data_IF_515079826195
#
_entry.id   IF_515079826195
#
_cell.length_a   1.000
_cell.length_b   1.000
_cell.length_c   1.000
_cell.angle_alpha   90.00
_cell.angle_beta   90.00
_cell.angle_gamma   90.00
#
_symmetry.space_group_name_H-M   'P 1'
#
loop_
_entity.id
_entity.type
_entity.pdbx_description
1 polymer ?
#
# COMPACT_ATOMS: atom_id res chain seq x y z
N UNK A 1 39.53 -28.61 44.99
CA UNK A 1 37.79 -28.00 43.58
C UNK A 1 38.06 -26.47 43.52
N UNK A 2 38.24 -26.46 42.81
CA UNK A 2 38.27 -24.88 42.11
C UNK A 2 37.20 -24.90 41.14
N UNK A 3 36.15 -24.23 41.71
CA UNK A 3 34.82 -23.79 40.99
C UNK A 3 34.43 -22.64 39.74
N UNK A 4 34.87 -23.01 38.41
CA UNK A 4 34.86 -22.83 37.62
C UNK A 4 33.79 -21.52 36.95
N UNK A 5 33.37 -20.96 37.70
CA UNK A 5 32.31 -19.84 37.56
C UNK A 5 32.14 -19.46 36.07
N UNK A 6 31.45 -20.22 35.15
CA UNK A 6 31.26 -19.86 33.98
C UNK A 6 30.25 -18.64 33.77
N UNK A 7 30.56 -17.02 33.48
CA UNK A 7 30.47 -16.05 33.35
C UNK A 7 30.00 -16.36 31.78
N UNK A 8 28.25 -16.81 31.87
CA UNK A 8 27.59 -16.08 30.30
C UNK A 8 27.87 -14.75 30.37
N UNK A 9 28.41 -14.36 29.85
CA UNK A 9 28.53 -12.97 28.98
C UNK A 9 27.18 -12.71 27.92
N UNK A 10 25.97 -12.39 28.63
CA UNK A 10 24.79 -12.08 27.23
C UNK A 10 25.81 -11.38 26.22
N UNK A 11 26.36 -11.58 24.90
CA UNK A 11 26.57 -11.07 24.06
C UNK A 11 25.48 -10.57 23.57
N UNK A 12 25.31 -9.05 23.84
CA UNK A 12 24.51 -8.23 22.84
C UNK A 12 24.69 -8.29 21.84
N UNK A 13 24.17 -9.39 20.76
CA UNK A 13 23.84 -9.12 19.45
C UNK A 13 23.22 -7.56 19.68
N UNK A 14 23.39 -6.66 18.84
CA UNK A 14 23.31 -5.50 18.13
C UNK A 14 22.57 -6.03 16.72
N UNK A 15 21.35 -6.20 16.96
CA UNK A 15 20.82 -6.66 15.62
C UNK A 15 21.37 -5.62 14.56
N UNK A 16 21.85 -5.82 13.39
CA UNK A 16 22.57 -5.35 12.62
C UNK A 16 21.00 -5.07 11.98
N UNK A 17 20.01 -3.68 12.05
CA UNK A 17 19.36 -3.67 10.76
C UNK A 17 20.26 -3.18 9.51
N UNK A 18 19.74 -3.91 8.12
CA UNK A 18 20.50 -3.40 6.82
C UNK A 18 20.29 -2.42 6.68
N UNK A 19 21.49 -1.22 6.78
CA UNK A 19 20.96 0.09 7.06
C UNK A 19 22.00 1.00 7.33
N UNK A 20 22.21 1.98 6.96
CA UNK A 20 22.98 3.11 8.22
C UNK A 20 22.16 4.28 8.45
N UNK A 21 22.09 4.18 10.36
CA UNK A 21 21.71 5.65 11.04
C UNK A 21 21.74 6.58 10.46
N UNK A 22 20.91 7.35 10.29
CA UNK A 22 20.60 8.48 9.83
C UNK A 22 19.59 9.61 10.37
N UNK A 23 20.34 10.21 11.40
CA UNK A 23 19.13 11.06 12.86
C UNK A 23 18.06 9.73 12.96
N UNK A 24 16.89 10.56 12.71
CA UNK A 24 15.86 9.56 13.84
C UNK A 24 15.28 8.67 12.27
N UNK A 25 16.21 8.31 11.13
CA UNK A 25 15.66 7.31 10.09
C UNK A 25 17.07 6.00 10.01
N UNK A 26 16.34 5.25 9.71
CA UNK A 26 17.49 4.16 9.01
C UNK A 26 17.41 4.10 7.33
N UNK A 27 18.63 4.10 6.76
CA UNK A 27 18.78 4.59 5.28
C UNK A 27 19.46 3.68 4.89
N UNK A 28 19.14 2.89 3.88
CA UNK A 28 20.19 1.84 3.20
C UNK A 28 21.50 1.89 3.29
N UNK A 29 22.65 1.47 3.66
CA UNK A 29 23.86 1.00 3.60
C UNK A 29 24.38 0.86 1.96
N UNK A 30 23.89 1.96 1.02
CA UNK A 30 24.90 1.65 -0.25
C UNK A 30 25.60 3.23 -0.65
N UNK A 31 26.21 3.15 -1.44
CA UNK A 31 27.67 3.55 -1.87
C UNK A 31 26.28 4.87 -2.86
N UNK A 32 25.20 4.45 -3.52
CA UNK A 32 24.00 5.11 -3.90
C UNK A 32 22.98 6.39 -3.17
N UNK A 33 23.39 6.40 -1.77
CA UNK A 33 22.41 6.91 -0.84
C UNK A 33 23.57 7.43 -0.10
N UNK A 34 22.50 9.00 -0.28
CA UNK A 34 23.08 9.89 0.49
C UNK A 34 21.99 10.07 2.22
N UNK A 35 22.78 10.40 3.26
CA UNK A 35 22.15 10.50 4.24
C UNK A 35 21.59 11.94 4.74
N UNK A 36 21.18 12.76 4.71
CA UNK A 36 20.63 13.87 5.70
C UNK A 36 20.34 14.02 7.21
N UNK A 37 21.14 13.85 7.99
CA UNK A 37 20.30 13.60 9.04
C UNK A 37 20.10 14.73 10.01
N UNK A 38 20.27 16.26 9.66
CA UNK A 38 19.29 17.40 9.69
C UNK A 38 17.69 17.02 9.67
N UNK A 39 17.19 16.29 8.87
CA UNK A 39 16.26 15.77 8.19
C UNK A 39 15.52 14.72 8.20
N UNK A 40 16.34 14.02 9.16
CA UNK A 40 16.06 12.48 9.26
C UNK A 40 15.73 12.14 7.99
N UNK A 41 16.55 12.36 6.84
CA UNK A 41 16.15 12.31 5.47
C UNK A 41 17.21 11.15 4.57
N UNK A 42 16.72 10.07 3.85
CA UNK A 42 17.58 9.33 2.96
C UNK A 42 17.40 9.99 1.88
N UNK A 43 18.15 10.17 0.63
CA UNK A 43 17.97 10.23 -0.67
C UNK A 43 18.68 9.44 -1.66
N UNK A 44 18.24 9.03 -3.01
CA UNK A 44 19.33 9.00 -3.79
C UNK A 44 20.19 9.67 -4.37
N UNK A 45 21.51 9.40 -4.67
CA UNK A 45 22.44 10.17 -5.30
C UNK A 45 21.68 10.46 -6.54
N UNK A 46 22.32 11.86 -7.34
CA UNK A 46 21.78 12.19 -8.68
C UNK A 46 22.15 11.33 -9.78
N UNK A 47 21.21 11.38 -10.24
CA UNK A 47 21.31 10.10 -11.97
C UNK A 47 20.51 9.18 -11.23
N UNK A 48 19.96 8.93 -9.82
CA UNK A 48 19.28 7.63 -9.38
C UNK A 48 17.97 7.80 -8.86
N UNK A 49 17.14 6.91 -8.83
CA UNK A 49 15.81 7.23 -8.31
C UNK A 49 15.16 6.15 -7.54
N UNK A 50 14.21 6.86 -6.42
CA UNK A 50 13.82 5.93 -4.95
C UNK A 50 13.96 7.16 -4.26
N UNK A 51 14.00 6.35 -2.45
CA UNK A 51 13.44 6.86 -1.68
C UNK A 51 14.98 6.96 -0.67
N UNK A 52 15.83 6.11 -0.95
CA UNK A 52 17.06 6.13 0.11
C UNK A 52 17.22 5.38 0.95
N UNK A 53 15.75 4.97 1.73
CA UNK A 53 15.78 3.94 2.44
C UNK A 53 15.10 2.73 2.61
N UNK A 54 15.39 2.48 1.17
CA UNK A 54 14.89 0.99 0.20
C UNK A 54 15.37 0.64 -0.77
N UNK A 55 15.51 1.44 -1.93
CA UNK A 55 16.21 1.50 -3.14
C UNK A 55 16.80 2.98 -3.71
N UNK A 56 17.36 2.67 -4.72
CA UNK A 56 17.98 3.84 -5.46
C UNK A 56 18.38 2.94 -6.46
N UNK A 57 17.75 3.08 -7.59
CA UNK A 57 18.02 2.35 -9.42
C UNK A 57 17.95 3.28 -9.93
N UNK A 58 18.59 2.83 -11.55
CA UNK A 58 19.12 3.77 -12.68
C UNK A 58 17.05 4.06 -13.19
N UNK A 59 17.23 5.32 -13.70
CA UNK A 59 15.35 5.78 -14.51
C UNK A 59 15.95 5.26 -15.69
N UNK A 60 16.71 4.78 -16.15
CA UNK A 60 17.24 4.99 -17.23
C UNK A 60 16.47 3.25 -18.00
N UNK A 61 16.73 2.46 -16.78
CA UNK A 61 16.47 0.40 -16.93
C UNK A 61 15.47 0.14 -16.46
N UNK A 62 14.76 0.96 -15.08
CA UNK A 62 13.93 0.10 -13.92
C UNK A 62 13.30 1.10 -13.74
N UNK A 63 12.30 0.62 -13.03
CA UNK A 63 10.70 1.59 -12.69
C UNK A 63 10.72 1.13 -11.29
N UNK A 64 10.35 2.41 -10.18
CA UNK A 64 10.41 1.76 -8.92
C UNK A 64 8.97 2.84 -8.53
N UNK A 65 7.98 1.71 -7.69
CA UNK A 65 7.07 1.92 -7.10
C UNK A 65 7.38 2.14 -5.65
N UNK A 66 7.06 3.11 -5.04
CA UNK A 66 7.04 2.51 -3.09
C UNK A 66 5.86 2.92 -2.54
N UNK A 67 5.54 2.31 -1.52
CA UNK A 67 4.39 2.73 -0.41
C UNK A 67 5.88 2.74 0.86
N UNK A 68 5.52 4.37 1.41
CA UNK A 68 6.27 4.77 2.20
C UNK A 68 5.43 6.03 3.05
N UNK A 69 5.57 5.94 4.49
CA UNK A 69 4.28 6.79 5.15
C UNK A 69 3.02 6.38 4.62
N UNK A 70 2.25 6.49 5.84
CA UNK A 70 0.98 5.80 5.76
C UNK A 70 0.19 6.74 5.39
N UNK A 71 -0.87 6.78 4.64
CA UNK A 71 -0.69 5.29 3.20
C UNK A 71 -0.35 6.08 2.41
N UNK A 72 0.72 6.56 1.86
CA UNK A 72 1.04 6.88 0.17
C UNK A 72 1.68 5.75 -0.03
N UNK A 73 1.12 5.92 -1.78
CA UNK A 73 2.06 5.22 -3.27
C UNK A 73 2.64 6.31 -3.91
N UNK A 74 4.07 5.66 -3.95
CA UNK A 74 4.28 6.62 -4.76
C UNK A 74 4.69 5.78 -6.38
N UNK A 75 3.61 5.93 -7.30
CA UNK A 75 4.00 5.12 -8.73
C UNK A 75 5.48 5.29 -9.32
N UNK A 76 5.38 4.08 -10.30
CA UNK A 76 6.21 4.25 -11.17
C UNK A 76 6.12 5.90 -11.99
N UNK A 77 5.93 6.59 -12.15
CA UNK A 77 5.68 7.55 -12.74
C UNK A 77 6.11 8.76 -11.52
N UNK A 78 6.45 8.24 -10.44
CA UNK A 78 6.46 9.04 -9.44
C UNK A 78 5.23 10.12 -8.89
N UNK A 79 4.04 9.83 -9.47
CA UNK A 79 2.77 10.13 -8.86
C UNK A 79 2.24 9.93 -8.06
N UNK A 80 2.30 10.28 -6.51
CA UNK A 80 1.93 10.33 -5.36
C UNK A 80 0.36 10.25 -5.23
N UNK A 81 -0.13 9.20 -4.36
CA UNK A 81 -1.71 9.50 -3.88
C UNK A 81 -1.74 8.68 -2.55
N UNK A 82 -2.78 9.08 -2.03
CA UNK A 82 -3.48 8.02 -1.01
C UNK A 82 -3.53 6.97 -0.99
N UNK A 83 -3.63 6.15 0.13
CA UNK A 83 -4.17 4.48 0.30
C UNK A 83 -5.15 4.15 1.48
N UNK A 84 -6.18 5.09 1.43
CA UNK A 84 -6.90 4.97 3.00
C UNK A 84 -8.17 4.28 2.56
N UNK A 85 -8.11 2.59 2.23
CA UNK A 85 -8.96 1.86 2.50
C UNK A 85 -7.90 0.18 3.21
N UNK A 86 -8.68 -0.03 4.23
CA UNK A 86 -8.05 -1.04 4.78
C UNK A 86 -8.26 -2.68 4.03
N UNK A 87 -8.42 -2.52 2.84
CA UNK A 87 -8.65 -4.23 2.24
C UNK A 87 -7.16 -4.34 1.63
N UNK A 88 -7.73 -5.24 0.88
CA UNK A 88 -6.20 -6.47 0.02
C UNK A 88 -6.54 -5.52 -1.29
N UNK A 89 -5.40 -4.70 -1.97
CA UNK A 89 -5.18 -4.14 -2.60
C UNK A 89 -4.07 -4.62 -3.69
N UNK A 90 -4.45 -4.74 -5.06
CA UNK A 90 -3.89 -5.21 -6.18
C UNK A 90 -2.83 -3.73 -6.51
N UNK A 91 -1.52 -4.01 -6.11
CA UNK A 91 -0.64 -2.61 -6.04
C UNK A 91 0.14 -2.40 -7.87
N UNK A 92 -0.17 -3.46 -8.21
CA UNK A 92 0.62 -4.09 -9.39
C UNK A 92 0.51 -5.88 -10.09
N UNK A 93 0.40 -5.08 -11.68
CA UNK A 93 0.15 -6.72 -12.35
C UNK A 93 0.74 -6.04 -14.24
N UNK A 94 1.86 -7.33 -13.65
CA UNK A 94 2.65 -7.00 -15.23
C UNK A 94 3.64 -8.64 -15.85
N UNK A 95 3.83 -8.32 -17.45
CA UNK A 95 4.57 -9.52 -18.04
C UNK A 95 5.61 -8.80 -18.15
N UNK A 96 6.73 -9.32 -17.52
CA UNK A 96 8.49 -9.15 -17.52
C UNK A 96 8.69 -8.88 -19.40
N UNK A 97 9.84 -7.80 -19.86
CA UNK A 97 10.12 -8.54 -21.40
C UNK A 97 10.76 -10.04 -21.68
N UNK A 98 10.98 -10.66 -20.77
CA UNK A 98 11.04 -11.80 -20.34
C UNK A 98 9.84 -12.80 -20.57
N UNK A 99 9.27 -12.68 -20.66
CA UNK A 99 7.39 -13.20 -20.29
C UNK A 99 7.31 -13.65 -18.88
N UNK A 100 7.65 -13.30 -17.88
CA UNK A 100 7.57 -13.87 -16.65
C UNK A 100 6.23 -12.25 -15.95
N UNK A 101 4.80 -13.32 -15.61
CA UNK A 101 4.03 -12.58 -15.36
C UNK A 101 3.95 -12.38 -13.82
N UNK A 102 3.90 -11.31 -13.00
CA UNK A 102 4.11 -10.54 -12.24
C UNK A 102 2.67 -9.99 -11.72
N UNK A 103 2.56 -10.02 -10.17
CA UNK A 103 1.03 -9.36 -9.63
C UNK A 103 2.19 -9.04 -7.78
N UNK A 104 1.69 -8.09 -7.67
CA UNK A 104 1.99 -7.71 -6.02
C UNK A 104 0.41 -7.00 -5.63
N UNK A 105 0.13 -7.55 -4.46
CA UNK A 105 -0.77 -7.46 -3.53
C UNK A 105 -0.48 -6.66 -2.60
N UNK A 106 -0.86 -5.96 -1.76
CA UNK A 106 -0.71 -5.85 0.07
C UNK A 106 -2.31 -5.04 0.87
N UNK A 107 -2.20 -5.79 1.81
CA UNK A 107 -3.14 -5.55 3.12
C UNK A 107 -3.36 -4.27 3.78
N UNK A 108 -4.27 -2.88 3.88
CA UNK A 108 -4.62 -2.15 4.32
C UNK A 108 -4.87 -2.82 5.97
N UNK A 109 -4.30 -2.21 6.67
CA UNK A 109 -4.66 -2.40 7.98
C UNK A 109 -4.70 -1.01 8.86
N UNK A 110 -5.55 -1.39 10.16
CA UNK A 110 -6.12 0.04 10.83
C UNK A 110 -4.88 0.15 11.62
N UNK A 111 -3.92 1.45 11.87
CA UNK A 111 -3.27 2.04 12.57
C UNK A 111 -4.48 2.37 14.03
N UNK A 112 -4.14 1.69 15.36
CA UNK A 112 -4.79 2.06 16.96
C UNK A 112 -4.56 3.45 17.19
N UNK A 113 -3.99 4.71 16.29
CA UNK A 113 -3.51 5.93 16.42
C UNK A 113 -4.61 6.67 16.03
N UNK A 114 -5.05 6.79 17.42
CA UNK A 114 -6.45 7.91 17.77
C UNK A 114 -6.29 8.93 16.81
N UNK A 115 -5.05 9.88 16.33
CA UNK A 115 -5.05 11.23 16.01
C UNK A 115 -4.77 10.66 14.67
N UNK A 116 -5.23 9.56 13.65
CA UNK A 116 -5.19 9.13 12.42
C UNK A 116 -6.17 8.50 11.69
N UNK A 117 -7.26 8.88 11.12
CA UNK A 117 -7.82 8.35 10.34
C UNK A 117 -7.45 7.23 9.22
N UNK A 118 -5.93 7.88 8.82
CA UNK A 118 -5.50 6.98 7.68
C UNK A 118 -5.63 5.58 7.96
N UNK A 119 -5.21 4.34 7.39
CA UNK A 119 -4.94 3.51 7.40
C UNK A 119 -3.52 2.93 6.95
N UNK A 120 -2.73 2.13 7.27
CA UNK A 120 -1.20 1.63 6.75
C UNK A 120 -1.35 0.32 6.30
N UNK A 121 -0.71 0.06 5.31
CA UNK A 121 -0.06 -1.15 4.40
C UNK A 121 0.76 -2.21 5.29
N UNK A 122 -0.46 -2.47 6.62
CA UNK A 122 0.86 -2.54 7.60
C UNK A 122 0.67 -3.95 7.84
N UNK A 123 0.03 -5.00 7.47
CA UNK A 123 -0.48 -6.53 7.22
C UNK A 123 0.52 -7.25 6.82
N UNK A 124 0.12 -7.47 5.76
CA UNK A 124 0.43 -8.71 4.46
C UNK A 124 0.84 -8.04 3.39
N UNK A 125 2.12 -8.45 2.74
CA UNK A 125 2.21 -8.55 1.18
C UNK A 125 2.13 -9.54 0.30
N UNK A 126 2.15 -10.02 -0.91
CA UNK A 126 1.20 -10.68 -1.53
C UNK A 126 2.22 -10.57 -2.70
N UNK A 127 3.48 -11.41 -3.22
CA UNK A 127 3.66 -11.93 -4.54
C UNK A 127 3.45 -13.11 -5.59
N UNK A 128 3.30 -12.90 -6.61
CA UNK A 128 2.88 -13.86 -7.06
C UNK A 128 3.81 -13.82 -8.73
N UNK A 129 4.09 -14.98 -8.94
CA UNK A 129 4.94 -14.85 -10.44
C UNK A 129 4.59 -16.12 -10.87
N UNK A 130 4.64 -15.81 -12.22
CA UNK A 130 4.65 -17.25 -13.28
C UNK A 130 4.97 -16.81 -14.48
N UNK A 131 5.24 -18.25 -15.44
CA UNK A 131 5.58 -18.45 -16.46
C UNK A 131 5.60 -19.54 -17.13
N UNK A 132 4.71 -19.94 -18.23
CA UNK A 132 3.89 -21.16 -18.55
C UNK A 132 2.95 -22.05 -17.19
N UNK A 133 3.65 -23.06 -16.95
CA UNK A 133 3.11 -23.80 -16.07
C UNK A 133 3.52 -23.67 -14.43
N UNK A 134 4.51 -23.20 -14.38
CA UNK A 134 5.12 -22.71 -13.46
C UNK A 134 4.71 -21.55 -12.68
N UNK A 135 4.28 -21.23 -11.02
CA UNK A 135 3.99 -20.16 -10.49
C UNK A 135 4.57 -20.37 -9.18
N UNK A 136 5.41 -19.16 -8.79
CA UNK A 136 5.44 -19.00 -7.48
C UNK A 136 5.06 -18.01 -6.46
N UNK A 137 4.58 -18.22 -5.36
CA UNK A 137 3.69 -17.73 -4.43
C UNK A 137 4.66 -17.54 -3.49
N UNK A 138 4.73 -16.32 -2.82
CA UNK A 138 5.03 -15.44 -1.30
C UNK A 138 4.21 -14.61 -0.57
N UNK A 139 3.90 -15.03 0.56
CA UNK A 139 2.95 -14.27 1.08
C UNK A 139 3.88 -14.21 2.82
N UNK A 140 4.27 -12.59 2.43
CA UNK A 140 5.22 -11.22 3.70
C UNK A 140 4.22 -10.88 4.54
N UNK A 141 4.31 -11.43 5.75
CA UNK A 141 3.81 -10.79 6.67
C UNK A 141 4.48 -10.52 7.80
N UNK A 142 4.42 -9.65 8.60
CA UNK A 142 4.71 -8.89 10.05
C UNK A 142 5.46 -10.39 10.90
N UNK A 143 4.95 -11.22 10.87
CA UNK A 143 5.37 -12.90 11.95
C UNK A 143 5.81 -13.41 10.91
N UNK A 144 6.06 -13.12 9.73
CA UNK A 144 7.11 -14.27 9.05
C UNK A 144 6.79 -14.52 7.72
N UNK A 145 7.72 -15.22 6.83
CA UNK A 145 7.35 -15.24 5.47
C UNK A 145 6.68 -16.93 5.28
N UNK A 146 5.85 -16.70 4.67
CA UNK A 146 4.76 -17.90 4.52
C UNK A 146 4.72 -18.36 2.48
N UNK A 147 4.86 -19.54 2.41
CA UNK A 147 4.67 -20.17 1.18
C UNK A 147 3.19 -21.10 1.10
N UNK A 148 2.66 -21.53 0.39
CA UNK A 148 1.21 -21.82 0.36
C UNK A 148 0.69 -22.38 1.49
N UNK A 149 1.25 -21.54 2.38
CA UNK A 149 0.25 -20.85 4.12
C UNK A 149 1.76 -22.05 4.99
N UNK A 150 2.40 -22.31 4.48
CA UNK A 150 3.63 -22.91 5.24
C UNK A 150 4.22 -21.53 5.80
N UNK A 151 4.65 -21.37 7.30
CA UNK A 151 5.89 -20.45 7.68
C UNK A 151 7.09 -21.50 7.54
N UNK A 152 7.77 -20.58 6.76
CA UNK A 152 9.47 -20.98 6.22
C UNK A 152 10.72 -20.55 6.94
N UNK A 153 11.14 -21.48 7.98
CA UNK A 153 12.48 -20.40 7.47
C UNK A 153 13.02 -20.12 7.51
N UNK A 154 14.09 -18.95 7.84
CA UNK A 154 14.72 -18.41 7.16
C UNK A 154 16.17 -17.96 7.55
N UNK A 155 16.77 -18.19 6.03
CA UNK A 155 17.47 -17.57 5.19
C UNK A 155 16.55 -18.53 4.11
N UNK A 156 16.05 -18.71 3.33
CA UNK A 156 15.64 -19.67 1.93
C UNK A 156 16.62 -18.98 1.07
N UNK A 157 17.70 -19.36 0.86
CA UNK A 157 18.61 -19.21 -0.43
C UNK A 157 17.90 -21.62 -1.74
N UNK A 158 17.08 -21.54 -1.22
CA UNK A 158 16.64 -22.67 -2.45
C UNK A 158 16.25 -22.08 -3.46
N UNK A 159 17.19 -22.32 -4.69
CA UNK A 159 17.00 -21.96 -5.89
C UNK A 159 15.82 -22.75 -6.60
N UNK A 160 14.37 -22.12 -6.38
CA UNK A 160 13.29 -22.15 -7.70
C UNK A 160 14.05 -22.19 -8.99
N UNK A 161 14.66 -23.30 -9.69
CA UNK A 161 15.18 -23.21 -10.71
C UNK A 161 14.65 -22.06 -12.00
N UNK A 162 13.33 -22.11 -11.93
CA UNK A 162 12.55 -20.99 -12.90
C UNK A 162 12.68 -19.33 -12.51
N UNK A 163 13.13 -19.42 -10.98
CA UNK A 163 13.01 -17.90 -10.47
C UNK A 163 13.30 -18.01 -8.98
N UNK A 164 14.66 -16.92 -9.16
CA UNK A 164 15.58 -17.17 -8.03
C UNK A 164 15.04 -16.02 -7.00
N UNK A 165 13.93 -16.45 -6.10
CA UNK A 165 12.90 -16.11 -4.95
C UNK A 165 14.51 -16.33 -4.08
N UNK A 166 15.36 -15.17 -3.65
CA UNK A 166 16.31 -14.85 -2.64
C UNK A 166 15.28 -14.34 -1.54
N UNK A 167 15.14 -14.93 -0.35
CA UNK A 167 14.46 -14.46 0.95
C UNK A 167 15.46 -14.09 2.03
N UNK A 168 15.79 -12.97 1.94
CA UNK A 168 16.47 -11.98 3.19
C UNK A 168 15.89 -11.86 4.14
N UNK A 169 16.14 -12.35 5.29
CA UNK A 169 15.42 -12.02 6.84
C UNK A 169 16.49 -12.10 7.70
N UNK A 170 17.04 -11.35 8.45
CA UNK A 170 17.92 -11.34 9.38
C UNK A 170 16.77 -11.60 10.51
N UNK A 171 17.30 -12.14 11.76
CA UNK A 171 16.60 -13.08 13.22
C UNK A 171 15.78 -11.60 13.66
N UNK A 172 16.37 -10.33 12.96
CA UNK A 172 15.48 -9.09 13.88
C UNK A 172 15.59 -8.15 13.31
N UNK A 173 15.87 -7.89 12.44
CA UNK A 173 15.48 -7.26 11.08
C UNK A 173 14.21 -7.36 10.60
N UNK A 174 13.07 -6.81 10.55
CA UNK A 174 11.70 -6.60 9.90
C UNK A 174 12.25 -6.81 8.33
N UNK A 175 12.50 -6.75 7.80
CA UNK A 175 12.71 -6.44 6.35
C UNK A 175 13.32 -7.88 5.86
N UNK A 176 12.31 -8.09 3.96
CA UNK A 176 12.31 -8.71 3.72
C UNK A 176 12.15 -8.56 2.14
N UNK A 177 13.25 -9.08 1.82
CA UNK A 177 13.82 -8.95 -0.18
C UNK A 177 13.16 -10.72 -0.71
N UNK A 178 12.02 -10.18 -1.96
CA UNK A 178 11.71 -11.23 -2.57
C UNK A 178 12.43 -10.39 -3.93
N UNK A 179 13.33 -11.65 -5.12
CA UNK A 179 13.58 -11.18 -6.18
C UNK A 179 13.57 -12.17 -6.99
N UNK A 180 13.49 -12.06 -8.18
CA UNK A 180 13.88 -12.49 -9.75
C UNK A 180 14.74 -12.27 -10.64
N UNK A 181 16.32 -12.47 -9.77
CA UNK A 181 17.19 -11.74 -10.57
C UNK A 181 17.38 -11.52 -12.07
N UNK A 182 16.97 -12.81 -12.59
CA UNK A 182 17.24 -13.24 -13.98
C UNK A 182 16.16 -12.13 -14.62
N UNK A 183 14.97 -11.72 -14.26
CA UNK A 183 13.79 -10.90 -14.97
C UNK A 183 14.33 -9.44 -14.28
N UNK A 184 14.89 -8.82 -13.36
CA UNK A 184 15.13 -7.90 -12.79
C UNK A 184 13.93 -7.16 -12.18
N UNK A 185 13.26 -8.57 -11.38
CA UNK A 185 12.04 -7.82 -10.40
C UNK A 185 12.53 -8.22 -9.19
N UNK A 186 12.30 -6.40 -8.26
CA UNK A 186 12.62 -7.14 -6.91
C UNK A 186 11.10 -6.59 -6.23
N UNK A 187 10.76 -7.19 -4.98
CA UNK A 187 9.66 -6.95 -4.47
C UNK A 187 10.72 -6.83 -2.76
N UNK A 188 10.63 -5.39 -1.77
CA UNK A 188 11.61 -5.39 -0.84
C UNK A 188 10.10 -5.21 0.52
N UNK A 189 10.25 -5.25 1.82
CA UNK A 189 9.03 -5.06 2.49
C UNK A 189 9.83 -5.13 3.64
N UNK A 190 9.41 -3.66 4.95
CA UNK A 190 10.19 -3.49 6.06
C UNK A 190 8.62 -3.33 6.93
N UNK A 191 8.40 -4.55 8.06
CA UNK A 191 7.28 -4.40 8.35
C UNK A 191 7.72 -3.32 9.98
N UNK A 192 8.76 -3.25 10.06
CA UNK A 192 9.37 -2.23 11.06
C UNK A 192 8.86 -0.33 10.82
N UNK A 193 8.11 0.00 9.52
CA UNK A 193 7.15 1.05 9.00
C UNK A 193 6.45 0.37 8.08
N UNK A 194 6.37 -0.69 7.78
CA UNK A 194 5.09 -0.56 6.42
C UNK A 194 5.49 -0.40 5.65
N UNK A 195 6.86 -0.18 4.58
CA UNK A 195 7.11 0.61 3.72
C UNK A 195 7.55 -1.05 2.52
N UNK A 196 7.27 -0.83 1.19
CA UNK A 196 6.95 -1.53 0.23
C UNK A 196 7.72 -0.71 -1.02
N UNK A 197 8.08 -1.48 -1.45
CA UNK A 197 8.76 -1.38 -2.85
C UNK A 197 9.27 -2.27 -3.76
N UNK A 198 8.75 -1.80 -5.12
CA UNK A 198 8.30 -3.22 -5.93
C UNK A 198 9.28 -2.37 -7.42
N UNK A 199 10.01 -3.16 -7.64
CA UNK A 199 11.19 -2.79 -8.87
C UNK A 199 10.42 -3.64 -9.80
N UNK A 200 10.64 -3.13 -11.12
CA UNK A 200 10.48 -4.04 -12.47
C UNK A 200 11.84 -3.62 -13.47
N UNK A 201 11.94 -4.37 -14.63
CA UNK A 201 12.33 -3.60 -16.06
C UNK A 201 11.26 -2.87 -16.63
N UNK A 202 12.45 -1.76 -17.42
CA UNK A 202 11.32 -1.03 -18.09
C UNK A 202 11.02 -1.56 -19.63
N UNK A 203 10.12 -1.43 -20.15
CA UNK A 203 9.85 -2.57 -21.13
C UNK A 203 8.74 -3.65 -20.78
N UNK A 204 8.14 -3.28 -19.54
CA UNK A 204 7.07 -4.35 -18.83
C UNK A 204 5.80 -3.99 -19.42
N UNK A 205 4.83 -5.05 -19.66
CA UNK A 205 3.68 -4.73 -20.03
C UNK A 205 2.81 -4.73 -18.70
N UNK A 206 2.21 -4.08 -18.76
CA UNK A 206 1.69 -3.67 -17.56
C UNK A 206 -0.19 -3.72 -17.66
N UNK A 207 -0.48 -4.32 -16.58
CA UNK A 207 -1.81 -4.46 -16.65
C UNK A 207 -2.51 -2.79 -15.79
N UNK A 208 -3.30 -1.89 -17.06
CA UNK A 208 -3.87 -0.99 -16.81
C UNK A 208 -4.35 -0.91 -15.46
N UNK A 209 -4.64 0.50 -15.17
CA UNK A 209 -5.31 0.74 -13.75
C UNK A 209 -4.98 0.09 -12.71
N UNK A 210 -3.87 -0.16 -12.24
CA UNK A 210 -3.39 -0.03 -11.06
C UNK A 210 -2.82 0.28 -10.23
N UNK A 211 -2.28 0.68 -8.99
CA UNK A 211 -2.22 1.55 -8.43
C UNK A 211 -0.77 1.97 -8.61
N UNK A 212 0.57 1.06 -8.64
CA UNK A 212 1.46 2.04 -8.63
C UNK A 212 1.10 2.60 -10.51
N UNK A 213 0.48 2.48 -11.54
CA UNK A 213 0.03 2.98 -12.58
C UNK A 213 1.19 2.28 -13.32
N UNK A 214 1.87 2.89 -14.71
CA UNK A 214 2.64 2.56 -15.64
C UNK A 214 4.38 2.43 -15.83
N UNK A 215 5.02 2.17 -15.78
CA UNK A 215 6.59 2.39 -16.12
C UNK A 215 6.56 3.53 -17.38
N UNK A 216 5.70 3.61 -18.22
CA UNK A 216 6.09 4.64 -19.40
C UNK A 216 4.91 6.21 -18.99
N UNK A 217 4.45 5.70 -17.89
CA UNK A 217 3.71 7.29 -16.90
C UNK A 217 4.88 8.47 -17.08
N UNK A 218 4.24 9.70 -17.19
CA UNK A 218 4.88 10.48 -16.64
C UNK A 218 5.11 11.58 -15.30
N UNK A 219 5.23 12.07 -14.58
CA UNK A 219 5.37 12.96 -13.55
C UNK A 219 4.23 13.60 -13.31
N UNK A 220 2.85 13.57 -12.91
CA UNK A 220 1.95 13.90 -12.56
C UNK A 220 0.93 13.05 -12.94
N UNK A 221 0.89 11.91 -13.54
CA UNK A 221 -0.23 11.34 -14.18
C UNK A 221 -1.36 11.05 -13.40
N UNK A 222 -1.23 10.79 -11.74
CA UNK A 222 -2.57 10.93 -11.10
C UNK A 222 -3.16 12.48 -11.34
N UNK A 223 -2.80 13.09 -11.10
CA UNK A 223 -3.16 14.47 -11.56
C UNK A 223 -4.23 14.81 -12.35
N UNK A 224 -3.59 14.84 -13.78
CA UNK A 224 -4.00 14.51 -14.93
C UNK A 224 -5.15 13.22 -15.08
N UNK A 225 -4.96 12.26 -14.77
CA UNK A 225 -6.32 11.14 -14.55
C UNK A 225 -7.33 11.42 -13.76
N UNK A 226 -7.26 12.22 -12.59
CA UNK A 226 -8.03 12.92 -11.31
C UNK A 226 -8.98 14.09 -12.14
N UNK A 227 -8.64 14.85 -12.71
CA UNK A 227 -9.22 16.00 -13.32
C UNK A 227 -9.63 15.66 -14.73
N UNK A 228 -9.10 14.46 -15.64
CA UNK A 228 -10.03 14.18 -16.67
C UNK A 228 -11.12 13.25 -16.29
N UNK A 229 -11.34 12.90 -15.39
CA UNK A 229 -12.47 12.67 -14.42
C UNK A 229 -13.60 13.43 -14.04
N UNK A 230 -13.15 14.81 -13.53
CA UNK A 230 -13.99 15.82 -12.74
C UNK A 230 -13.08 15.75 -11.21
N UNK A 231 -12.29 14.58 -10.59
CA UNK A 231 -12.36 14.87 -9.41
C UNK A 231 -11.19 15.15 -8.97
N UNK A 232 -10.96 15.55 -7.63
CA UNK A 232 -9.90 15.77 -6.97
C UNK A 232 -8.61 14.69 -6.66
N UNK A 233 -7.59 15.01 -6.14
CA UNK A 233 -6.57 14.19 -6.60
C UNK A 233 -6.93 12.92 -5.28
N UNK A 234 -7.69 13.37 -3.66
CA UNK A 234 -7.90 12.71 -3.09
C UNK A 234 -9.16 11.53 -3.26
N UNK A 235 -10.42 12.46 -4.14
CA UNK A 235 -11.47 11.71 -4.35
C UNK A 235 -10.42 10.18 -5.36
N UNK A 236 -9.80 11.23 -6.45
CA UNK A 236 -9.65 9.84 -6.87
C UNK A 236 -8.87 9.12 -6.32
N UNK A 237 -7.78 9.01 -5.28
CA UNK A 237 -7.41 8.37 -4.71
C UNK A 237 -8.05 7.46 -3.82
N UNK A 238 -9.22 7.37 -3.89
CA UNK A 238 -10.65 6.25 -3.38
C UNK A 238 -10.84 5.56 -4.34
N UNK A 239 -11.05 6.36 -5.23
CA UNK A 239 -11.71 6.15 -6.77
C UNK A 239 -10.58 4.34 -7.11
N UNK A 240 -9.67 5.25 -7.37
CA UNK A 240 -8.92 4.30 -7.85
C UNK A 240 -8.84 3.01 -7.07
N UNK A 241 -8.48 3.12 -5.67
CA UNK A 241 -8.73 1.71 -4.99
C UNK A 241 -9.83 1.06 -4.74
N UNK A 242 -11.05 1.64 -4.94
CA UNK A 242 -12.20 0.92 -5.14
C UNK A 242 -12.07 -0.14 -6.12
N UNK A 243 -11.40 -0.03 -7.35
CA UNK A 243 -11.20 -0.58 -8.26
C UNK A 243 -10.09 -1.72 -8.49
N UNK A 244 -8.99 -1.38 -7.29
CA UNK A 244 -8.01 -2.22 -7.44
C UNK A 244 -8.06 -3.43 -6.10
N UNK A 245 -9.51 -3.78 -5.52
CA UNK A 245 -9.53 -4.77 -4.52
C UNK A 245 -9.77 -5.92 -4.88
N UNK A 246 -8.79 -6.74 -4.50
CA UNK A 246 -8.64 -8.05 -4.27
C UNK A 246 -9.58 -9.31 -3.68
N UNK A 247 -10.48 -8.74 -3.42
CA UNK A 247 -11.88 -9.23 -3.06
C UNK A 247 -11.98 -10.68 -2.96
N UNK A 248 -11.27 -11.67 -4.16
CA UNK A 248 -11.11 -13.25 -4.18
C UNK A 248 -10.35 -13.39 -3.27
N UNK A 249 -9.26 -13.15 -3.04
CA UNK A 249 -8.38 -13.59 -2.25
C UNK A 249 -8.60 -12.76 -0.38
N UNK A 250 -9.47 -11.78 -0.36
CA UNK A 250 -9.50 -11.18 0.75
C UNK A 250 -10.82 -11.98 2.00
N UNK A 251 -10.38 -11.69 3.18
CA UNK A 251 -10.78 -12.61 4.29
C UNK A 251 -11.91 -11.50 4.91
N UNK A 252 -12.07 -10.32 4.96
CA UNK A 252 -12.80 -9.23 5.18
C UNK A 252 -13.86 -9.22 4.66
N UNK A 253 -15.20 -9.63 4.94
CA UNK A 253 -16.36 -9.58 4.32
C UNK A 253 -16.70 -8.24 4.42
N UNK A 254 -16.55 -6.98 4.96
CA UNK A 254 -17.09 -5.39 4.72
C UNK A 254 -16.29 -5.49 3.02
N UNK A 255 -15.15 -5.68 3.26
CA UNK A 255 -14.20 -5.57 2.28
C UNK A 255 -14.51 -6.19 0.47
N UNK A 256 -15.05 -7.64 0.96
CA UNK A 256 -15.35 -8.28 -0.33
C UNK A 256 -17.49 -7.45 -0.71
N UNK A 257 -18.04 -6.86 0.02
CA UNK A 257 -19.14 -6.25 -0.02
C UNK A 257 -19.02 -4.78 -0.60
N UNK A 258 -17.77 -4.40 -0.07
CA UNK A 258 -17.18 -2.84 -0.55
C UNK A 258 -17.60 -3.40 -1.99
N UNK A 259 -15.99 -4.34 -2.33
CA UNK A 259 -16.22 -4.73 -4.36
C UNK A 259 -17.27 -5.02 -4.66
N UNK A 260 -17.95 -5.58 -4.16
CA UNK A 260 -19.33 -5.77 -4.82
C UNK A 260 -20.17 -4.61 -5.00
N UNK A 261 -20.27 -3.87 -4.17
CA UNK A 261 -21.33 -2.36 -4.23
C UNK A 261 -20.69 -1.65 -5.03
N UNK A 262 -19.48 -1.41 -5.27
CA UNK A 262 -18.38 -1.07 -6.46
C UNK A 262 -18.84 -1.40 -7.63
N UNK A 263 -19.15 -2.53 -8.09
CA UNK A 263 -19.14 -3.22 -8.97
C UNK A 263 -20.92 -3.46 -9.55
N UNK A 264 -21.70 -3.11 -8.80
CA UNK A 264 -23.01 -3.26 -8.84
C UNK A 264 -23.63 -1.73 -8.86
N UNK A 265 -22.72 -0.81 -8.90
CA UNK A 265 -23.06 0.45 -8.98
C UNK A 265 -22.85 1.00 -10.70
N UNK A 266 -23.55 1.32 -11.34
CA UNK A 266 -23.17 1.36 -12.72
C UNK A 266 -22.26 2.33 -13.44
N UNK A 267 -21.86 2.28 -14.44
CA UNK A 267 -20.45 2.92 -14.81
C UNK A 267 -20.62 4.05 -14.82
N UNK A 268 -21.64 4.95 -15.36
CA UNK A 268 -21.97 6.30 -14.88
C UNK A 268 -21.77 6.94 -14.00
N UNK A 269 -22.78 5.87 -12.77
CA UNK A 269 -23.03 6.88 -11.60
C UNK A 269 -21.82 6.19 -10.44
N UNK A 270 -20.81 5.45 -10.94
CA UNK A 270 -19.71 4.87 -10.16
C UNK A 270 -18.59 6.36 -10.07
N UNK A 271 -18.07 7.03 -10.49
CA UNK A 271 -17.59 8.77 -10.20
C UNK A 271 -18.02 9.40 -8.87
N UNK A 272 -19.68 9.18 -9.32
CA UNK A 272 -20.54 10.21 -8.15
C UNK A 272 -20.51 9.53 -7.03
N UNK A 273 -21.32 8.02 -7.27
CA UNK A 273 -21.27 7.25 -6.45
C UNK A 273 -20.11 7.26 -5.22
N UNK A 274 -18.76 7.35 -5.54
CA UNK A 274 -17.76 6.92 -4.57
C UNK A 274 -17.01 8.61 -4.35
N UNK A 275 -17.60 9.26 -5.07
CA UNK A 275 -17.43 10.90 -4.40
C UNK A 275 -18.23 10.81 -3.10
N UNK A 276 -19.60 10.78 -3.61
CA UNK A 276 -20.47 10.86 -2.57
C UNK A 276 -20.28 9.96 -0.94
N UNK A 277 -19.92 8.86 -1.80
CA UNK A 277 -20.29 7.60 -0.26
C UNK A 277 -18.83 7.74 0.39
N UNK A 278 -17.80 7.97 -0.18
CA UNK A 278 -16.40 7.92 0.02
C UNK A 278 -16.23 9.15 0.47
N UNK A 279 -16.44 10.00 0.84
CA UNK A 279 -16.17 11.41 1.34
C UNK A 279 -15.46 11.03 2.52
N UNK A 280 -15.71 10.37 3.68
CA UNK A 280 -15.00 10.43 4.75
C UNK A 280 -13.53 10.45 4.83
N UNK A 281 -13.28 8.83 3.19
CA UNK A 281 -12.01 8.82 3.19
C UNK A 281 -11.43 9.96 2.01
N UNK A 282 -12.03 10.45 1.55
CA UNK A 282 -10.83 11.69 0.47
C UNK A 282 -11.03 12.89 1.20
N UNK A 283 -11.59 13.08 2.21
CA UNK A 283 -11.85 14.50 3.07
C UNK A 283 -11.43 14.54 4.49
N UNK A 284 -9.93 14.14 4.90
CA UNK A 284 -9.53 14.13 6.65
C UNK A 284 -10.28 14.67 7.38
N UNK A 285 -11.22 15.94 7.39
CA UNK A 285 -11.99 16.54 8.34
C UNK A 285 -13.10 15.76 8.41
N UNK A 286 -14.11 15.08 7.21
CA UNK A 286 -14.65 14.72 7.39
C UNK A 286 -14.54 13.28 7.43
N UNK A 287 -13.54 12.21 7.56
CA UNK A 287 -13.62 11.47 7.79
C UNK A 287 -12.95 11.00 9.63
N UNK A 288 -12.85 12.78 9.96
CA UNK A 288 -12.49 12.65 11.79
C UNK A 288 -14.04 12.85 11.92
N UNK A 289 -15.02 13.60 11.79
CA UNK A 289 -16.24 13.56 11.97
C UNK A 289 -17.08 12.71 11.86
N UNK A 290 -16.62 11.87 11.25
CA UNK A 290 -17.24 10.09 10.77
C UNK A 290 -16.90 9.00 12.06
N UNK A 291 -15.32 9.43 12.60
CA UNK A 291 -14.70 8.39 13.23
C UNK A 291 -14.97 9.04 15.01
N UNK A 292 -15.39 9.97 15.46
CA UNK A 292 -15.91 10.30 15.98
C UNK A 292 -17.53 9.70 16.38
N UNK A 293 -18.55 10.13 15.48
CA UNK A 293 -19.82 9.79 15.06
C UNK A 293 -20.39 8.53 15.25
N UNK A 294 -19.12 7.42 14.50
CA UNK A 294 -19.28 5.91 14.43
C UNK A 294 -18.06 4.96 14.48
N UNK A 295 -16.95 5.62 14.72
CA UNK A 295 -15.66 4.48 15.21
C UNK A 295 -15.51 4.21 13.92
N UNK A 296 -14.00 4.17 13.62
CA UNK A 296 -13.35 4.36 12.58
C UNK A 296 -13.61 2.55 11.95
N UNK A 297 -13.62 1.87 12.63
CA UNK A 297 -13.89 0.40 12.19
C UNK A 297 -15.17 0.18 11.28
N UNK A 298 -16.49 1.08 11.60
CA UNK A 298 -17.82 1.12 10.83
C UNK A 298 -17.81 2.25 9.67
N UNK A 299 -16.77 2.72 9.34
CA UNK A 299 -17.14 3.98 8.11
C UNK A 299 -17.25 2.85 6.72
N UNK A 300 -15.93 1.89 6.63
CA UNK A 300 -16.47 1.04 5.45
C UNK A 300 -17.32 0.54 5.25
N UNK A 301 -18.21 -0.13 6.39
CA UNK A 301 -19.71 -0.74 6.43
C UNK A 301 -20.58 0.29 6.06
N UNK A 302 -20.75 1.59 6.65
CA UNK A 302 -21.51 2.68 5.80
C UNK A 302 -21.07 3.00 4.39
N UNK A 303 -20.01 2.85 4.14
CA UNK A 303 -19.80 3.69 2.54
C UNK A 303 -20.43 2.20 1.80
N UNK A 304 -20.35 1.01 2.26
CA UNK A 304 -21.15 0.13 1.49
C UNK A 304 -22.50 0.11 1.06
N UNK A 305 -23.13 0.37 2.46
CA UNK A 305 -24.67 0.42 2.79
C UNK A 305 -24.84 1.73 1.61
N UNK A 306 -23.96 3.47 1.78
CA UNK A 306 -24.62 4.19 1.07
C UNK A 306 -24.14 3.62 -0.72
N UNK A 307 -23.46 2.86 -1.33
CA UNK A 307 -23.21 2.77 -2.31
C UNK A 307 -24.26 1.92 -2.77
N UNK A 308 -24.85 0.93 -1.96
CA UNK A 308 -25.90 0.13 -2.40
C UNK A 308 -27.27 1.18 -2.58
N UNK A 309 -27.49 1.39 -1.73
CA UNK A 309 -28.56 2.79 -1.51
C UNK A 309 -28.59 3.57 -2.96
N UNK A 310 -27.30 4.27 -2.83
CA UNK A 310 -26.93 5.18 -3.89
C UNK A 310 -27.11 4.64 -5.46
N UNK A 311 -26.87 3.04 -5.51
CA UNK A 311 -27.14 2.10 -7.43
C UNK A 311 -28.89 2.06 -6.73
N UNK A 312 -29.43 2.02 -5.72
CA UNK A 312 -30.67 1.70 -5.78
C UNK A 312 -31.72 3.19 -5.86
N UNK A 313 -30.95 4.51 -6.02
CA UNK A 313 -31.81 5.68 -6.37
C UNK A 313 -31.87 6.67 -5.15
N UNK A 314 -31.36 5.74 -3.49
CA UNK A 314 -31.83 6.05 -2.16
C UNK A 314 -30.49 6.80 -1.62
N UNK A 315 -30.65 8.10 -0.94
CA UNK A 315 -29.59 8.77 -0.19
C UNK A 315 -30.07 9.13 1.17
N UNK A 316 -30.95 9.40 1.17
CA UNK A 316 -31.48 9.70 2.79
C UNK A 316 -30.63 9.69 3.97
N UNK A 317 -30.44 7.39 3.80
CA UNK A 317 -29.77 7.09 5.23
C UNK A 317 -28.21 7.94 5.69
N UNK A 318 -27.36 7.59 4.21
CA UNK A 318 -25.99 8.66 3.77
C UNK A 318 -26.48 10.01 4.57
N UNK A 319 -27.30 10.19 4.15
CA UNK A 319 -27.69 11.80 4.60
C UNK A 319 -28.02 12.10 5.66
N UNK A 320 -28.73 11.25 6.36
CA UNK A 320 -28.71 11.38 8.36
C UNK A 320 -27.64 10.93 8.76
N UNK A 321 -26.42 9.91 8.33
CA UNK A 321 -25.16 9.63 8.68
C UNK A 321 -24.28 10.79 8.52
N UNK A 322 -24.52 12.02 7.87
CA UNK A 322 -23.36 12.56 7.37
C UNK A 322 -24.13 13.66 8.13
N UNK A 323 -24.88 14.12 8.62
CA UNK A 323 -25.75 15.08 9.40
C UNK A 323 -25.73 14.74 10.91
N UNK A 324 -25.33 13.49 11.30
CA UNK A 324 -25.21 12.91 12.60
C UNK A 324 -23.56 13.49 12.93
N UNK A 325 -22.95 12.83 11.80
CA UNK A 325 -21.41 13.06 12.18
C UNK A 325 -21.02 14.53 11.97
N UNK A 326 -21.80 15.81 11.30
CA UNK A 326 -21.34 17.21 11.23
C UNK A 326 -22.22 17.59 12.73
N UNK A 327 -23.49 16.91 13.33
CA UNK A 327 -23.45 17.40 14.16
C UNK A 327 -22.34 16.90 15.91
N UNK A 328 -22.22 15.73 15.82
CA UNK A 328 -21.51 15.37 16.61
C UNK A 328 -20.19 15.68 16.09
N UNK A 329 -19.35 16.32 15.34
CA UNK A 329 -18.03 16.66 15.32
C UNK A 329 -17.30 17.82 16.21
N UNK A 330 -16.29 17.33 16.85
CA UNK A 330 -15.57 18.69 17.55
C UNK A 330 -15.35 19.53 16.70
N UNK A 331 -14.73 19.70 15.45
CA UNK A 331 -14.68 20.81 14.72
C UNK A 331 -15.79 21.03 13.93
N UNK A 332 -16.23 22.19 14.43
CA UNK A 332 -17.84 23.14 13.60
C UNK A 332 -17.50 23.36 12.69
N UNK A 333 -16.36 24.12 11.83
CA UNK A 333 -15.77 24.63 10.57
C UNK A 333 -15.65 23.49 9.58
N UNK A 334 -16.05 22.16 9.66
CA UNK A 334 -16.03 21.02 8.47
C UNK A 334 -16.75 21.03 7.26
N UNK A 335 -16.49 21.56 6.35
CA UNK A 335 -17.08 21.78 5.07
C UNK A 335 -17.54 20.15 5.16
N UNK A 336 -19.13 19.83 4.63
CA UNK A 336 -20.08 18.96 4.06
C UNK A 336 -20.74 19.20 3.28
N UNK A 337 -20.40 19.84 2.18
CA UNK A 337 -21.24 20.46 1.07
C UNK A 337 -20.59 18.89 -0.04
N UNK A 338 -20.28 18.14 0.21
CA UNK A 338 -20.16 16.94 -0.88
C UNK A 338 -20.69 16.33 -0.62
N UNK A 339 -21.98 15.54 0.87
CA UNK A 339 -22.65 15.26 1.26
C UNK A 339 -24.12 15.91 1.17
N UNK A 340 -23.55 16.63 1.06
CA UNK A 340 -25.03 18.06 1.53
C UNK A 340 -25.97 18.10 0.31
N UNK A 341 -24.78 18.24 -0.82
CA UNK A 341 -25.16 18.56 -2.32
C UNK A 341 -26.44 17.42 -2.74
N UNK A 342 -26.14 15.98 -2.45
CA UNK A 342 -27.19 15.15 -2.89
C UNK A 342 -28.15 14.67 -1.46
N UNK A 343 -28.76 15.43 -0.40
CA UNK A 343 -29.35 15.12 0.59
C UNK A 343 -30.79 16.02 0.23
N UNK A 344 -31.17 16.17 -0.94
CA UNK A 344 -32.72 17.17 -1.30
C UNK A 344 -33.82 16.11 -0.79
#
# INVERSE_FOLDING_TARGET
>A
MLVLLLCFLPLAFAGYIPGKQCGGVVCLDDEDVQCIPQNNYCRCKDGLWGNGRFACVERSSTCLCYLFGDPYITAFSGSVMAAPIPCRHILTEFTTPSGVYVKVSATGGNRDDKDYPGFVMEDEVFFRASKGKTTAHADIRRSGFYNKGLKVPLPVADNFPDFGLTVYGEFQSHYWRLELPRHAVAVRYRSADSSITIQTPKGSKFVKERLCGQCSDGPGQYEKEASAMGLTKKEWSFYKQAFNLESKNEDRQVCIDFDAAVKATPKDKQAAGLKFCGAPFSHNDIGSCFTEAFGKPNILQKTVTCLTDFTAGKTSDWCAAGAKAKSGCSNKGVDFSVIESQCT
#
